data_IF_743457007176
#
_entry.id   IF_743457007176
#
_cell.length_a   1.000
_cell.length_b   1.000
_cell.length_c   1.000
_cell.angle_alpha   90.00
_cell.angle_beta   90.00
_cell.angle_gamma   90.00
#
_symmetry.space_group_name_H-M   'P 1'
#
loop_
_entity.id
_entity.type
_entity.pdbx_description
1 polymer ?
#
# COMPACT_ATOMS: atom_id res chain seq x y z
N UNK A 1 1.29 -1.87 -8.50
CA UNK A 1 1.35 -0.27 -8.51
C UNK A 1 2.04 0.51 -9.10
N UNK A 2 3.29 0.71 -8.26
CA UNK A 2 4.68 1.59 -9.20
C UNK A 2 4.69 1.43 -10.62
N UNK A 3 4.45 0.03 -11.56
CA UNK A 3 4.66 -0.33 -12.93
C UNK A 3 3.58 0.55 -13.35
N UNK A 4 2.09 0.43 -13.11
CA UNK A 4 0.95 1.12 -13.43
C UNK A 4 1.23 2.79 -13.59
N UNK A 5 1.71 3.41 -12.63
CA UNK A 5 1.59 4.88 -12.41
C UNK A 5 3.00 5.52 -13.20
N UNK A 6 3.45 4.48 -13.41
CA UNK A 6 4.71 5.21 -14.28
C UNK A 6 4.45 4.73 -16.04
N UNK A 7 3.80 4.04 -16.16
CA UNK A 7 3.34 3.95 -17.37
C UNK A 7 1.93 4.71 -17.76
N UNK A 8 1.44 5.73 -17.37
CA UNK A 8 0.35 6.71 -17.42
C UNK A 8 1.22 7.61 -18.22
N UNK A 9 0.47 8.32 -18.85
CA UNK A 9 1.03 9.90 -19.58
C UNK A 9 1.32 10.88 -18.55
N UNK A 10 0.39 10.89 -17.45
CA UNK A 10 0.62 12.23 -16.92
C UNK A 10 1.17 11.59 -15.61
N UNK A 11 2.65 12.50 -15.07
CA UNK A 11 3.05 12.32 -14.55
C UNK A 11 2.99 12.72 -13.13
N UNK A 12 1.71 13.77 -13.03
CA UNK A 12 1.10 14.66 -11.54
C UNK A 12 -0.18 13.93 -11.17
N UNK A 13 -0.88 13.10 -12.07
CA UNK A 13 -1.83 12.34 -11.96
C UNK A 13 -2.02 10.87 -11.95
N UNK A 14 -1.01 10.58 -12.57
CA UNK A 14 -0.82 8.95 -12.63
C UNK A 14 -0.71 8.01 -11.89
N UNK A 15 -0.77 8.74 -10.45
CA UNK A 15 -0.98 7.62 -9.10
C UNK A 15 -2.24 7.91 -9.12
N UNK A 16 -3.15 8.50 -8.90
CA UNK A 16 -4.83 8.91 -8.94
C UNK A 16 -5.59 7.85 -9.69
N UNK A 17 -4.99 8.02 -11.27
CA UNK A 17 -5.41 7.05 -12.15
C UNK A 17 -5.06 5.97 -11.87
N UNK A 18 -3.93 5.50 -11.44
CA UNK A 18 -3.66 3.97 -11.05
C UNK A 18 -4.56 3.49 -10.43
N UNK A 19 -4.95 4.61 -8.85
CA UNK A 19 -5.85 3.97 -8.16
C UNK A 19 -6.98 3.71 -8.48
N UNK A 20 -7.77 4.66 -9.41
CA UNK A 20 -9.17 4.21 -9.95
C UNK A 20 -8.94 2.95 -10.60
N UNK A 21 -8.16 2.27 -11.37
CA UNK A 21 -8.21 0.89 -11.81
C UNK A 21 -8.43 -0.09 -10.80
N UNK A 22 -7.08 0.38 -9.84
CA UNK A 22 -7.17 -0.68 -8.34
C UNK A 22 -8.49 -0.11 -7.67
N UNK A 23 -9.14 0.64 -7.69
CA UNK A 23 -10.84 0.26 -7.65
C UNK A 23 -11.55 -0.10 -8.16
N UNK A 24 -12.00 0.18 -9.20
CA UNK A 24 -12.35 -1.40 -10.36
C UNK A 24 -11.76 -2.49 -9.84
N UNK A 25 -10.46 -3.00 -9.95
CA UNK A 25 -10.46 -4.42 -9.69
C UNK A 25 -10.64 -4.51 -8.24
N UNK A 26 -10.81 -3.82 -7.38
CA UNK A 26 -11.68 -4.25 -5.81
C UNK A 26 -13.45 -4.52 -6.29
N UNK A 27 -13.65 -3.57 -7.40
CA UNK A 27 -15.13 -3.90 -7.69
C UNK A 27 -15.81 -5.21 -7.77
N UNK A 28 -14.70 -5.33 -8.70
CA UNK A 28 -14.97 -6.87 -9.33
C UNK A 28 -14.50 -8.20 -8.75
N UNK A 29 -13.86 -7.98 -7.77
CA UNK A 29 -13.45 -9.00 -6.82
C UNK A 29 -14.00 -8.94 -5.63
N UNK A 30 -14.57 -8.04 -5.09
CA UNK A 30 -15.31 -8.16 -3.48
C UNK A 30 -16.83 -7.95 -3.83
N UNK A 31 -17.04 -7.84 -4.81
CA UNK A 31 -18.32 -7.58 -5.62
C UNK A 31 -18.75 -8.46 -6.33
N UNK A 32 -18.48 -8.66 -7.15
CA UNK A 32 -18.51 -9.87 -8.68
C UNK A 32 -18.23 -11.04 -7.83
N UNK A 33 -17.67 -11.41 -7.63
CA UNK A 33 -16.80 -13.08 -7.37
C UNK A 33 -18.14 -13.60 -5.62
N UNK A 34 -18.34 -12.34 -5.16
CA UNK A 34 -19.01 -13.12 -3.94
C UNK A 34 -20.57 -13.36 -4.15
N UNK A 35 -20.40 -12.56 -5.57
CA UNK A 35 -22.33 -12.34 -5.67
C UNK A 35 -22.46 -14.20 -6.51
N UNK A 36 -21.31 -14.49 -6.97
CA UNK A 36 -20.79 -15.43 -8.19
C UNK A 36 -20.92 -16.78 -7.31
N UNK A 37 -20.35 -16.63 -6.30
CA UNK A 37 -20.31 -17.67 -5.33
C UNK A 37 -21.41 -18.13 -4.69
N UNK A 38 -22.15 -17.03 -3.85
CA UNK A 38 -23.47 -17.16 -3.37
C UNK A 38 -24.13 -18.10 -4.23
N UNK A 39 -24.13 -17.34 -5.82
CA UNK A 39 -25.47 -18.23 -6.42
C UNK A 39 -25.30 -19.14 -7.06
N UNK A 40 -23.92 -19.89 -6.66
CA UNK A 40 -23.06 -21.61 -6.66
C UNK A 40 -24.30 -21.63 -5.02
N UNK A 41 -23.65 -21.45 -4.19
CA UNK A 41 -23.97 -21.75 -2.86
C UNK A 41 -25.50 -21.54 -2.82
N UNK A 42 -26.03 -20.91 -3.46
CA UNK A 42 -27.77 -21.14 -3.23
C UNK A 42 -27.96 -20.19 -1.87
N UNK A 43 -27.11 -19.25 -1.93
CA UNK A 43 -27.08 -17.81 -0.71
C UNK A 43 -27.93 -16.93 -1.63
N UNK A 44 -28.48 -16.29 -0.51
CA UNK A 44 -29.30 -15.08 -1.14
C UNK A 44 -28.44 -13.39 -1.87
N UNK A 45 -28.89 -13.47 -2.79
CA UNK A 45 -27.56 -12.35 -3.80
C UNK A 45 -28.55 -11.02 -3.57
N UNK A 46 -29.43 -10.74 -2.85
CA UNK A 46 -29.94 -9.66 -3.07
C UNK A 46 -29.56 -9.05 -1.14
N UNK A 47 -28.43 -7.41 -1.66
CA UNK A 47 -27.87 -7.02 -0.63
C UNK A 47 -28.96 -6.50 0.43
N UNK A 48 -30.46 -6.33 0.13
CA UNK A 48 -31.48 -6.21 1.33
C UNK A 48 -31.83 -7.39 2.10
N UNK A 49 -31.30 -8.36 1.91
CA UNK A 49 -31.86 -9.66 2.60
C UNK A 49 -30.42 -9.90 3.70
N UNK A 50 -29.80 -9.10 3.60
CA UNK A 50 -29.15 -8.96 4.87
C UNK A 50 -29.02 -8.44 6.34
N UNK A 51 -29.77 -8.86 7.85
CA UNK A 51 -29.41 -8.07 8.84
C UNK A 51 -29.06 -6.64 8.71
N UNK A 52 -30.01 -5.75 9.26
CA UNK A 52 -29.45 -4.42 9.34
C UNK A 52 -28.00 -3.91 9.34
N UNK A 53 -28.16 -4.53 11.08
CA UNK A 53 -26.48 -4.48 11.57
C UNK A 53 -25.30 -4.94 10.44
N UNK A 54 -25.05 -6.32 9.81
CA UNK A 54 -24.26 -6.56 9.63
C UNK A 54 -23.81 -6.28 7.97
N UNK A 55 -24.35 -5.50 6.76
CA UNK A 55 -24.10 -5.15 5.86
C UNK A 55 -23.97 -3.65 6.13
N UNK A 56 -24.23 -2.71 7.42
CA UNK A 56 -24.11 -1.74 7.80
C UNK A 56 -22.95 -1.43 8.57
N UNK A 57 -22.39 -2.15 9.52
CA UNK A 57 -20.96 -2.30 10.01
C UNK A 57 -19.65 -2.93 8.80
N UNK A 58 -19.97 -3.90 8.05
CA UNK A 58 -19.42 -4.01 6.60
C UNK A 58 -19.20 -2.97 5.94
N UNK A 59 -20.06 -2.10 5.50
CA UNK A 59 -19.87 -0.87 4.84
C UNK A 59 -19.14 0.03 5.55
N UNK A 60 -19.46 0.66 6.68
CA UNK A 60 -18.68 1.71 7.10
C UNK A 60 -17.35 1.22 7.26
N UNK A 61 -16.71 -0.71 7.71
CA UNK A 61 -15.82 -1.06 7.64
C UNK A 61 -14.90 -1.15 6.12
N UNK A 62 -15.63 -1.13 4.97
CA UNK A 62 -14.85 -1.36 4.07
C UNK A 62 -14.75 0.34 3.66
N UNK A 63 -15.67 0.89 3.80
CA UNK A 63 -15.30 2.71 3.42
C UNK A 63 -13.98 3.26 4.12
N UNK A 64 -13.39 2.50 5.83
CA UNK A 64 -12.70 2.99 6.61
C UNK A 64 -11.32 2.61 5.55
N UNK A 65 -11.62 1.13 5.27
CA UNK A 65 -10.47 0.59 4.47
C UNK A 65 -10.43 1.10 3.26
N UNK A 66 -11.33 2.07 2.81
CA UNK A 66 -10.76 2.66 1.31
C UNK A 66 -10.50 3.98 1.60
N UNK A 67 -10.45 4.84 2.45
CA UNK A 67 -9.98 6.29 2.75
C UNK A 67 -8.38 5.73 3.72
N UNK A 68 -8.19 4.86 4.28
CA UNK A 68 -7.03 4.40 4.80
C UNK A 68 -6.12 3.95 3.62
N UNK A 69 -6.22 3.13 2.64
CA UNK A 69 -5.87 2.99 1.28
C UNK A 69 -5.60 4.52 0.60
N UNK A 70 -6.59 5.17 0.43
CA UNK A 70 -6.29 6.46 -0.55
C UNK A 70 -5.09 7.40 0.18
N UNK A 71 -4.97 7.14 2.07
CA UNK A 71 -4.29 7.91 2.85
C UNK A 71 -2.66 6.97 2.50
N UNK A 72 -2.30 6.35 2.51
CA UNK A 72 -1.69 5.62 1.67
C UNK A 72 -1.05 5.94 0.70
N UNK A 73 -1.42 6.00 -0.23
CA UNK A 73 -1.47 6.56 -1.69
C UNK A 73 -0.90 7.76 -1.91
N UNK A 74 -1.70 8.78 -0.81
CA UNK A 74 -1.12 10.02 -0.82
C UNK A 74 0.05 10.21 -0.48
N UNK A 75 0.53 9.67 0.81
CA UNK A 75 1.87 9.42 1.61
C UNK A 75 3.00 8.67 0.61
N UNK A 76 2.46 8.04 0.32
CA UNK A 76 3.75 7.84 -1.33
C UNK A 76 3.80 8.87 -1.93
N UNK A 77 3.11 9.49 -2.33
CA UNK A 77 2.86 10.92 -3.38
C UNK A 77 3.58 12.02 -2.97
N UNK A 78 3.50 11.92 -1.41
CA UNK A 78 4.38 13.18 -0.37
C UNK A 78 5.68 12.79 0.15
N UNK A 79 6.16 11.44 -0.40
CA UNK A 79 7.63 11.24 -0.32
C UNK A 79 8.63 11.89 -1.03
N UNK A 80 9.63 12.46 -0.73
CA UNK A 80 10.76 13.12 -1.67
C UNK A 80 11.45 11.83 -2.25
N UNK A 81 11.87 10.69 -1.94
CA UNK A 81 12.53 9.47 -2.11
C UNK A 81 11.47 8.33 -2.31
N UNK A 82 10.35 8.31 -3.34
CA UNK A 82 10.05 7.02 -3.10
C UNK A 82 10.68 5.55 -3.22
N UNK A 83 11.96 5.57 -3.88
CA UNK A 83 11.99 4.30 -3.52
C UNK A 83 12.85 4.18 -2.00
N UNK A 84 12.98 4.66 -0.87
CA UNK A 84 13.12 4.62 0.03
C UNK A 84 12.23 4.41 1.29
N UNK A 85 10.93 5.43 1.35
CA UNK A 85 10.00 5.63 2.05
C UNK A 85 8.50 4.71 1.80
N UNK A 86 8.99 4.21 0.26
CA UNK A 86 7.66 3.27 0.16
C UNK A 86 8.00 1.86 0.99
N UNK A 87 9.08 1.53 1.12
CA UNK A 87 9.40 0.29 1.80
C UNK A 87 9.12 0.20 3.11
N UNK A 88 9.63 1.50 3.78
CA UNK A 88 9.16 2.03 5.22
C UNK A 88 7.91 1.79 5.43
N UNK A 89 6.87 2.84 4.71
CA UNK A 89 5.18 3.04 4.96
C UNK A 89 4.76 2.34 5.12
N UNK A 90 5.27 0.69 4.23
CA UNK A 90 4.58 -0.39 4.07
C UNK A 90 4.93 -1.28 5.12
N UNK A 91 6.12 -1.22 5.37
CA UNK A 91 6.47 -2.06 6.74
C UNK A 91 5.72 -1.58 7.99
N UNK A 92 5.31 -0.21 8.30
CA UNK A 92 4.37 0.31 9.38
C UNK A 92 3.21 -0.09 9.59
N UNK A 93 2.46 0.15 7.47
CA UNK A 93 1.47 -0.59 7.71
C UNK A 93 1.15 -2.17 8.16
N UNK A 94 1.83 -2.65 7.22
CA UNK A 94 1.97 -4.27 7.72
C UNK A 94 1.66 -4.78 9.04
N UNK A 95 3.09 -4.03 10.19
CA UNK A 95 3.14 -4.44 11.22
C UNK A 95 2.35 -3.55 11.56
N UNK A 96 1.96 -2.42 12.15
CA UNK A 96 1.13 -1.51 12.80
C UNK A 96 -0.45 -2.11 12.65
N UNK A 97 -0.48 -2.52 11.75
CA UNK A 97 -2.42 -2.68 11.51
C UNK A 97 -2.64 -4.26 12.30
N UNK A 98 -2.28 -5.41 12.05
CA UNK A 98 -2.23 -6.16 13.17
C UNK A 98 -2.06 -6.19 14.18
N UNK A 99 -1.26 -5.50 14.69
CA UNK A 99 -1.04 -5.57 16.32
C UNK A 99 -2.23 -4.28 16.74
N UNK A 100 -2.67 -3.20 15.96
CA UNK A 100 -3.69 -2.81 16.30
C UNK A 100 -5.00 -3.65 16.03
N UNK A 101 -5.61 -4.04 15.43
CA UNK A 101 -6.68 -5.46 15.66
C UNK A 101 -6.60 -6.42 16.69
N UNK A 102 -4.89 -6.92 16.93
CA UNK A 102 -4.99 -7.72 18.07
C UNK A 102 -5.71 -6.89 18.85
N UNK A 103 -5.09 -5.73 19.54
CA UNK A 103 -5.44 -5.21 20.35
C UNK A 103 -6.85 -5.06 20.76
N UNK A 104 -7.40 -4.29 19.76
CA UNK A 104 -8.66 -3.84 19.86
C UNK A 104 -9.71 -5.09 20.22
N UNK A 105 -9.61 -6.25 18.98
CA UNK A 105 -10.17 -7.57 19.44
C UNK A 105 -10.43 -8.13 20.70
N UNK A 106 -9.10 -7.76 21.52
CA UNK A 106 -9.19 -8.70 22.62
C UNK A 106 -9.26 -7.60 23.91
N UNK A 107 -9.05 -6.33 23.98
CA UNK A 107 -9.84 -5.65 23.93
C UNK A 107 -11.31 -5.64 24.30
N UNK A 108 -12.04 -5.59 22.93
CA UNK A 108 -13.53 -5.30 22.84
C UNK A 108 -14.40 -6.82 23.77
N UNK A 109 -13.29 -8.19 23.43
CA UNK A 109 -14.17 -9.47 23.81
C UNK A 109 -13.63 -9.82 25.42
N UNK A 110 -13.26 -8.71 25.92
CA UNK A 110 -12.44 -9.12 27.74
C UNK A 110 -11.75 -10.09 27.76
N UNK A 111 -11.47 -10.76 26.68
CA UNK A 111 -10.17 -11.90 26.78
C UNK A 111 -8.45 -11.93 27.12
N UNK A 112 -8.47 -11.06 28.41
CA UNK A 112 -7.09 -10.92 28.48
C UNK A 112 -6.66 -11.76 29.18
N UNK A 113 -7.14 -12.29 30.04
CA UNK A 113 -7.24 -13.59 30.51
C UNK A 113 -6.64 -14.86 29.83
N UNK A 114 -7.37 -14.87 28.64
CA UNK A 114 -6.62 -16.35 27.36
C UNK A 114 -5.47 -15.52 26.66
N UNK A 115 -5.14 -14.90 27.07
CA UNK A 115 -4.11 -14.09 26.22
C UNK A 115 -2.86 -14.91 26.27
N UNK A 116 -2.36 -16.12 25.62
CA UNK A 116 -0.87 -16.55 25.80
C UNK A 116 0.22 -16.14 25.24
N UNK A 117 1.31 -16.20 25.97
CA UNK A 117 2.83 -15.58 26.11
C UNK A 117 2.97 -15.27 24.64
N UNK A 118 2.83 -16.31 23.74
CA UNK A 118 3.43 -16.47 22.68
C UNK A 118 2.78 -15.54 21.27
N UNK A 119 1.55 -14.79 21.59
CA UNK A 119 0.42 -13.67 20.94
C UNK A 119 1.29 -12.43 21.67
N UNK A 120 1.96 -12.19 22.54
CA UNK A 120 2.43 -11.08 23.47
C UNK A 120 4.03 -11.18 22.44
N UNK A 121 4.22 -12.00 22.06
CA UNK A 121 5.95 -12.10 21.77
C UNK A 121 5.54 -12.01 20.38
N UNK A 122 4.34 -11.92 19.84
CA UNK A 122 4.09 -11.86 18.30
C UNK A 122 4.00 -10.50 17.86
N UNK A 123 3.38 -9.73 18.90
CA UNK A 123 3.01 -8.52 19.16
C UNK A 123 4.69 -7.67 19.24
N UNK A 124 5.29 -8.03 20.20
CA UNK A 124 6.76 -7.15 20.50
C UNK A 124 7.61 -7.42 19.13
N UNK A 125 7.74 -8.96 18.48
CA UNK A 125 8.21 -9.16 17.21
C UNK A 125 8.05 -8.14 16.11
N UNK A 126 6.65 -7.82 15.75
CA UNK A 126 6.25 -7.24 14.97
C UNK A 126 6.55 -5.77 15.27
N UNK A 127 6.20 -5.05 16.21
CA UNK A 127 6.65 -3.88 16.51
C UNK A 127 8.13 -3.72 16.32
N UNK A 128 9.10 -4.65 16.82
CA UNK A 128 10.63 -4.65 17.02
C UNK A 128 11.03 -4.68 15.75
N UNK A 129 10.67 -5.62 14.34
CA UNK A 129 10.58 -5.82 12.91
C UNK A 129 10.32 -4.31 11.83
N UNK A 130 9.02 -4.12 12.76
CA UNK A 130 9.14 -2.25 11.99
C UNK A 130 9.79 -1.30 12.09
N UNK A 131 9.95 -1.46 13.56
CA UNK A 131 10.76 -0.02 13.97
C UNK A 131 12.65 -0.62 13.48
N UNK A 132 13.11 -1.76 13.09
CA UNK A 132 14.52 -2.30 12.91
C UNK A 132 14.34 -1.74 11.15
N UNK A 133 13.15 -2.12 10.17
CA UNK A 133 13.40 -1.53 8.54
C UNK A 133 13.17 -0.12 8.81
N UNK A 134 11.94 0.94 9.67
CA UNK A 134 12.45 2.02 9.67
C UNK A 134 13.63 2.51 10.07
N UNK A 135 14.11 2.21 10.82
CA UNK A 135 15.60 2.64 11.18
C UNK A 135 16.63 2.42 9.86
N UNK A 136 16.68 1.20 9.61
CA UNK A 136 17.86 1.11 8.38
C UNK A 136 16.67 1.05 7.22
N UNK A 137 16.86 2.34 6.26
CA UNK A 137 15.97 2.22 4.83
C UNK A 137 17.21 1.63 4.37
N UNK A 138 17.08 1.04 3.10
CA UNK A 138 17.91 0.99 1.83
C UNK A 138 18.91 1.79 1.91
N UNK A 139 19.98 1.82 1.53
CA UNK A 139 20.87 2.82 1.28
C UNK A 139 20.52 2.99 -0.84
N UNK A 140 19.98 4.27 -1.56
CA UNK A 140 19.95 4.59 -2.96
C UNK A 140 22.06 3.29 -3.27
N UNK A 141 21.46 2.59 -4.57
CA UNK A 141 22.97 2.78 -5.49
C UNK A 141 23.70 3.71 -5.12
N UNK A 142 25.07 3.77 -4.87
CA UNK A 142 25.75 4.70 -5.52
C UNK A 142 25.71 5.27 -6.73
N UNK A 143 24.95 6.36 -6.92
CA UNK A 143 25.02 7.08 -8.81
C UNK A 143 26.53 6.98 -8.92
N UNK A 144 27.12 5.76 -9.51
CA UNK A 144 28.41 5.82 -10.44
C UNK A 144 28.25 7.57 -11.19
N UNK A 145 28.52 8.79 -10.81
CA UNK A 145 28.68 10.18 -11.26
C UNK A 145 29.46 10.10 -12.16
N UNK A 146 30.00 8.60 -12.87
CA UNK A 146 31.26 8.87 -13.74
C UNK A 146 31.00 8.47 -15.05
N UNK A 147 29.48 8.18 -15.51
CA UNK A 147 29.22 8.04 -16.98
C UNK A 147 28.20 9.42 -16.90
N UNK A 148 29.07 10.50 -17.02
CA UNK A 148 29.15 11.46 -17.95
C UNK A 148 29.50 11.27 -19.24
N UNK A 149 28.18 11.18 -19.90
CA UNK A 149 28.11 11.20 -21.53
C UNK A 149 28.96 12.00 -22.53
N UNK A 150 29.89 12.66 -22.57
CA UNK A 150 30.09 14.04 -22.88
C UNK A 150 29.29 14.26 -24.26
N UNK A 151 28.82 14.79 -23.58
CA UNK A 151 27.87 16.07 -24.40
C UNK A 151 28.20 16.59 -25.75
N UNK A 152 27.52 16.09 -27.00
CA UNK A 152 28.10 16.39 -28.79
C UNK A 152 28.42 17.89 -28.56
N UNK A 153 28.27 18.42 -27.81
CA UNK A 153 28.72 20.10 -27.77
C UNK A 153 30.13 20.76 -27.81
N UNK A 154 31.00 19.28 -27.26
CA UNK A 154 32.44 19.69 -27.02
C UNK A 154 32.83 19.01 -28.51
N UNK A 155 32.61 18.12 -28.76
CA UNK A 155 33.18 17.63 -30.42
C UNK A 155 33.31 19.01 -31.34
N UNK A 156 32.30 19.66 -31.39
CA UNK A 156 32.55 20.87 -32.52
C UNK A 156 33.16 22.09 -32.24
N UNK A 157 33.65 22.02 -31.18
CA UNK A 157 34.74 22.92 -30.78
C UNK A 157 36.20 22.66 -31.43
N UNK A 158 36.64 21.60 -30.92
CA UNK A 158 37.98 21.11 -31.54
C UNK A 158 37.94 20.91 -32.77
N UNK A 159 36.98 20.59 -33.63
CA UNK A 159 37.27 20.30 -35.55
C UNK A 159 37.31 22.12 -36.17
N UNK A 160 36.81 23.43 -35.23
CA UNK A 160 37.48 24.19 -35.91
C UNK A 160 38.38 24.90 -35.39
N UNK A 161 39.44 24.28 -34.96
CA UNK A 161 40.82 24.65 -34.86
C UNK A 161 41.97 23.98 -35.37
N UNK A 162 41.52 23.57 -36.27
CA UNK A 162 42.79 22.66 -37.18
C UNK A 162 42.20 23.08 -38.74
N UNK A 163 41.37 23.92 -39.09
CA UNK A 163 41.30 25.04 -40.49
C UNK A 163 41.88 26.43 -40.29
#
# INVERSE_FOLDING_TARGET
MHTGSTNMESKEHGRIMAFLWVGLAYFLTAVIAPMIILKIKGGPIEFWAYPDKGWKWSLIAGTLGAIGALGVLLAFGASPNPPIYVPIIMSIIFAGAPIVNAVVNTTKEGNWTYVKAPFILGIILAAVGGYLVTKNPPKPPATNEKAAIPTETEKSADENKES
#
